data_IF_889712066118
#
_entry.id   IF_889712066118
#
_cell.length_a   1.000
_cell.length_b   1.000
_cell.length_c   1.000
_cell.angle_alpha   90.00
_cell.angle_beta   90.00
_cell.angle_gamma   90.00
#
_symmetry.space_group_name_H-M   'P 1'
#
loop_
_entity.id
_entity.type
_entity.pdbx_description
1 polymer ?
#
# COMPACT_ATOMS: atom_id res chain seq x y z
N UNK A 1 -24.78 17.30 -44.45
CA UNK A 1 -24.07 17.77 -43.58
C UNK A 1 -23.69 16.51 -43.42
N UNK A 2 -22.08 16.32 -43.23
CA UNK A 2 -21.61 15.14 -42.91
C UNK A 2 -21.30 14.53 -41.26
N UNK A 3 -22.02 13.78 -40.87
CA UNK A 3 -22.21 13.78 -39.60
C UNK A 3 -20.81 12.79 -39.35
N UNK A 4 -19.37 13.19 -38.29
CA UNK A 4 -18.71 12.68 -38.13
C UNK A 4 -18.99 12.35 -36.76
N UNK A 5 -19.18 11.19 -36.45
CA UNK A 5 -19.00 10.42 -35.41
C UNK A 5 -17.97 10.61 -34.70
N UNK A 6 -17.40 11.31 -33.74
CA UNK A 6 -16.51 11.02 -32.45
C UNK A 6 -16.39 9.55 -31.88
N UNK A 7 -16.03 8.42 -32.10
CA UNK A 7 -15.69 7.55 -30.87
C UNK A 7 -14.63 8.19 -30.19
N UNK A 8 -15.33 8.18 -29.01
CA UNK A 8 -14.55 8.23 -27.48
C UNK A 8 -14.02 6.60 -27.06
N UNK A 9 -13.34 6.07 -27.57
CA UNK A 9 -12.67 5.19 -26.88
C UNK A 9 -12.09 5.56 -25.46
N UNK A 10 -12.74 4.78 -24.41
CA UNK A 10 -12.58 4.56 -23.17
C UNK A 10 -11.60 3.61 -22.49
N UNK A 11 -10.46 4.52 -22.94
CA UNK A 11 -9.17 3.16 -22.31
C UNK A 11 -9.45 2.79 -20.64
N UNK A 12 -10.08 1.52 -20.46
CA UNK A 12 -10.45 1.40 -19.38
C UNK A 12 -8.75 0.87 -18.73
N UNK A 13 -7.87 1.68 -18.22
CA UNK A 13 -6.66 1.37 -17.89
C UNK A 13 -6.83 -0.01 -17.16
N UNK A 14 -6.44 -0.94 -17.30
CA UNK A 14 -6.21 -2.29 -16.40
C UNK A 14 -5.27 -2.03 -15.45
N UNK A 15 -5.55 -2.68 -13.95
CA UNK A 15 -4.40 -3.10 -12.67
C UNK A 15 -3.58 -3.34 -13.36
N UNK A 16 -2.29 -2.97 -13.00
CA UNK A 16 -1.78 -3.82 -13.23
C UNK A 16 -1.07 -4.70 -12.06
N UNK A 17 -1.71 -6.09 -12.25
CA UNK A 17 -1.43 -7.41 -11.71
C UNK A 17 0.82 -7.49 -11.64
N UNK A 18 1.14 -7.30 -10.66
CA UNK A 18 2.92 -7.44 -10.31
C UNK A 18 2.99 -8.20 -9.19
N UNK A 19 1.86 -9.34 -8.70
CA UNK A 19 2.35 -9.85 -7.63
C UNK A 19 1.38 -11.06 -7.60
N UNK A 20 1.41 -12.41 -6.83
CA UNK A 20 0.65 -12.95 -6.59
C UNK A 20 -1.25 -12.88 -6.74
N UNK A 21 -2.06 -13.10 -7.00
CA UNK A 21 -3.50 -12.82 -7.12
C UNK A 21 -4.21 -14.02 -7.18
N UNK A 22 -5.43 -14.10 -6.89
CA UNK A 22 -6.36 -15.17 -7.36
C UNK A 22 -6.79 -15.19 -8.91
N UNK A 23 -6.92 -16.20 -9.06
CA UNK A 23 -7.68 -16.36 -10.56
C UNK A 23 -9.06 -16.09 -10.87
N UNK A 24 -9.04 -15.53 -12.18
CA UNK A 24 -10.18 -14.92 -12.46
C UNK A 24 -11.27 -14.11 -11.10
N UNK A 25 -10.23 -13.11 -10.49
CA UNK A 25 -11.29 -12.79 -9.09
C UNK A 25 -12.19 -11.61 -9.36
N UNK A 26 -12.46 -10.97 -10.34
CA UNK A 26 -13.62 -10.37 -10.77
C UNK A 26 -14.80 -10.98 -11.80
N UNK A 27 -14.78 -12.44 -11.60
CA UNK A 27 -15.94 -13.52 -12.58
C UNK A 27 -16.66 -13.08 -13.44
N UNK A 28 -15.21 -12.40 -14.59
CA UNK A 28 -15.49 -12.46 -15.87
C UNK A 28 -15.14 -13.57 -16.72
N UNK A 29 -14.81 -14.23 -16.88
CA UNK A 29 -14.64 -15.72 -17.65
C UNK A 29 -15.96 -17.17 -16.77
N UNK A 30 -16.34 -17.35 -17.41
CA UNK A 30 -17.49 -18.19 -17.09
C UNK A 30 -17.32 -19.61 -18.21
N UNK A 31 -17.10 -20.76 -17.24
CA UNK A 31 -17.64 -21.97 -18.23
C UNK A 31 -19.22 -22.69 -18.10
N UNK A 32 -19.79 -23.24 -19.28
CA UNK A 32 -20.99 -23.89 -19.41
C UNK A 32 -21.81 -23.14 -18.68
N UNK A 33 -21.99 -21.57 -19.45
CA UNK A 33 -23.06 -20.77 -19.16
C UNK A 33 -24.63 -21.06 -19.20
N UNK A 34 -25.38 -21.00 -19.08
CA UNK A 34 -26.73 -21.04 -19.19
C UNK A 34 -27.04 -22.88 -18.84
N UNK A 35 -26.50 -23.82 -18.04
CA UNK A 35 -26.74 -25.02 -18.04
C UNK A 35 -26.37 -25.21 -16.26
N UNK A 36 -27.36 -26.46 -15.70
CA UNK A 36 -26.73 -26.61 -14.23
C UNK A 36 -25.40 -26.15 -13.68
N UNK A 37 -24.33 -26.34 -14.75
CA UNK A 37 -22.78 -26.67 -13.99
C UNK A 37 -22.29 -25.34 -14.74
N UNK A 38 -23.35 -24.46 -14.80
CA UNK A 38 -22.23 -23.36 -14.79
C UNK A 38 -21.40 -22.67 -13.82
N UNK A 39 -20.02 -22.51 -14.29
CA UNK A 39 -18.73 -22.16 -12.83
C UNK A 39 -18.05 -20.73 -13.49
N UNK A 40 -17.82 -19.69 -12.94
CA UNK A 40 -16.25 -19.24 -13.17
C UNK A 40 -15.15 -19.95 -13.16
N UNK A 41 -14.76 -19.51 -14.70
CA UNK A 41 -13.29 -20.83 -14.87
C UNK A 41 -12.10 -20.43 -13.62
N UNK A 42 -11.36 -21.56 -13.09
CA UNK A 42 -10.79 -21.35 -11.95
C UNK A 42 -11.33 -21.92 -10.66
N UNK A 43 -12.86 -21.63 -10.80
CA UNK A 43 -13.74 -21.82 -9.59
C UNK A 43 -14.63 -23.45 -10.18
N UNK A 44 -14.89 -23.88 -8.23
CA UNK A 44 -15.56 -25.24 -8.64
C UNK A 44 -16.79 -25.41 -7.53
N UNK A 45 -17.66 -25.49 -7.82
CA UNK A 45 -18.88 -26.24 -6.51
C UNK A 45 -18.74 -27.53 -6.50
N UNK A 46 -20.04 -27.50 -5.45
CA UNK A 46 -20.81 -29.33 -5.62
C UNK A 46 -20.66 -29.90 -7.34
N UNK A 47 -21.34 -29.03 -7.65
CA UNK A 47 -21.85 -29.39 -9.10
C UNK A 47 -20.76 -30.03 -10.26
N UNK A 48 -19.49 -29.46 -9.94
CA UNK A 48 -18.38 -30.29 -10.80
C UNK A 48 -17.22 -30.64 -9.86
N UNK A 49 -17.78 -31.15 -8.58
CA UNK A 49 -17.02 -32.27 -7.76
C UNK A 49 -16.03 -33.66 -7.92
N UNK A 50 -15.66 -33.70 -7.01
CA UNK A 50 -14.78 -35.07 -7.41
C UNK A 50 -15.39 -36.52 -7.12
N UNK A 51 -17.03 -36.25 -6.71
CA UNK A 51 -17.75 -37.21 -6.07
C UNK A 51 -18.73 -38.02 -7.38
N UNK A 52 -17.95 -37.78 -8.82
CA UNK A 52 -18.54 -38.86 -9.67
C UNK A 52 -19.92 -38.58 -10.17
N UNK A 53 -20.58 -38.75 -11.36
CA UNK A 53 -21.28 -38.68 -12.13
C UNK A 53 -22.94 -38.40 -11.37
N UNK A 54 -23.27 -39.56 -10.31
CA UNK A 54 -24.09 -39.68 -9.67
C UNK A 54 -24.08 -38.64 -8.90
N UNK A 55 -23.15 -38.48 -8.01
CA UNK A 55 -23.58 -37.01 -7.31
C UNK A 55 -23.47 -36.13 -7.41
N UNK A 56 -22.91 -35.69 -8.18
CA UNK A 56 -22.86 -34.26 -9.22
C UNK A 56 -24.42 -34.02 -9.84
N UNK A 57 -24.96 -34.98 -10.19
CA UNK A 57 -26.67 -35.21 -10.94
C UNK A 57 -27.70 -34.94 -9.85
N UNK A 58 -26.88 -35.38 -8.43
CA UNK A 58 -28.14 -35.15 -7.36
C UNK A 58 -28.12 -33.60 -6.38
N UNK A 59 -26.73 -33.72 -6.74
CA UNK A 59 -26.30 -31.85 -6.41
C UNK A 59 -27.38 -30.84 -6.72
N UNK A 60 -27.72 -29.99 -6.73
CA UNK A 60 -28.64 -28.85 -7.22
C UNK A 60 -27.33 -27.72 -7.98
N UNK A 61 -27.92 -27.09 -8.55
CA UNK A 61 -27.06 -25.98 -8.89
C UNK A 61 -27.27 -24.47 -7.61
N UNK A 62 -26.19 -24.17 -8.01
CA UNK A 62 -25.82 -23.05 -6.33
C UNK A 62 -25.06 -22.03 -6.68
N UNK A 63 -24.70 -21.89 -8.11
CA UNK A 63 -23.87 -20.78 -8.65
C UNK A 63 -24.53 -20.31 -10.08
N UNK A 64 -24.86 -18.94 -10.10
CA UNK A 64 -24.68 -18.22 -11.16
C UNK A 64 -23.82 -17.12 -11.91
N UNK A 65 -23.74 -16.88 -13.05
CA UNK A 65 -23.59 -15.73 -13.88
C UNK A 65 -24.15 -14.63 -13.26
N UNK A 66 -24.03 -13.12 -12.71
CA UNK A 66 -24.79 -12.40 -13.06
C UNK A 66 -24.19 -11.29 -13.80
N UNK A 67 -25.16 -10.39 -14.36
CA UNK A 67 -25.03 -9.31 -15.25
C UNK A 67 -24.78 -7.44 -14.36
N UNK A 68 -25.63 -8.20 -12.68
CA UNK A 68 -25.43 -7.19 -12.16
C UNK A 68 -23.81 -7.15 -11.28
N UNK A 69 -23.00 -6.01 -11.51
CA UNK A 69 -21.24 -6.21 -10.88
C UNK A 69 -21.13 -4.91 -10.76
N UNK A 70 -20.07 -4.97 -9.73
CA UNK A 70 -19.43 -3.69 -9.27
C UNK A 70 -18.55 -3.29 -10.35
N UNK A 71 -17.71 -4.14 -10.75
CA UNK A 71 -16.94 -3.64 -12.29
C UNK A 71 -16.83 -4.23 -13.14
N UNK A 72 -16.63 -4.35 -14.42
CA UNK A 72 -16.54 -5.21 -15.32
C UNK A 72 -17.97 -5.83 -15.78
N UNK A 73 -18.04 -6.09 -16.63
CA UNK A 73 -19.87 -7.03 -16.80
C UNK A 73 -20.15 -8.25 -16.38
N UNK A 74 -19.62 -8.98 -15.06
CA UNK A 74 -20.48 -10.10 -14.35
C UNK A 74 -19.84 -10.23 -13.44
N UNK A 75 -20.62 -10.80 -12.34
CA UNK A 75 -20.13 -11.23 -10.73
C UNK A 75 -21.15 -12.61 -10.67
N UNK A 76 -20.30 -12.85 -9.32
CA UNK A 76 -20.84 -14.11 -9.19
C UNK A 76 -22.25 -14.19 -7.99
N UNK A 77 -23.14 -15.19 -8.35
CA UNK A 77 -24.08 -15.56 -7.49
C UNK A 77 -23.81 -16.61 -6.97
N UNK A 78 -23.79 -16.51 -5.42
CA UNK A 78 -23.67 -18.19 -4.95
C UNK A 78 -25.16 -18.09 -4.25
N UNK A 79 -25.92 -19.11 -4.26
CA UNK A 79 -27.20 -19.56 -3.54
C UNK A 79 -27.59 -20.58 -2.42
N UNK A 80 -28.68 -20.47 -1.28
CA UNK A 80 -29.30 -21.58 -0.77
C UNK A 80 -30.33 -21.71 -1.64
N UNK A 81 -30.06 -23.12 -1.92
CA UNK A 81 -31.44 -23.88 -3.03
C UNK A 81 -32.03 -24.88 -2.08
N UNK A 82 -33.30 -25.13 -2.35
CA UNK A 82 -34.11 -26.37 -2.47
C UNK A 82 -32.91 -27.54 -3.03
N UNK A 83 -32.99 -28.99 -2.33
CA UNK A 83 -32.20 -30.16 -3.20
C UNK A 83 -33.59 -31.07 -2.54
N UNK A 84 -33.36 -32.03 -3.23
CA UNK A 84 -33.71 -33.83 -3.02
C UNK A 84 -33.68 -33.79 -1.38
N UNK A 85 -32.67 -33.70 -0.85
CA UNK A 85 -32.38 -33.88 0.71
C UNK A 85 -32.50 -32.81 1.47
N UNK A 86 -33.23 -31.51 1.30
CA UNK A 86 -33.88 -30.29 1.77
C UNK A 86 -32.59 -29.06 1.41
N UNK A 87 -32.85 -28.04 2.13
CA UNK A 87 -31.83 -27.04 1.87
C UNK A 87 -30.04 -27.13 1.56
N UNK A 88 -30.04 -26.69 0.30
CA UNK A 88 -28.36 -26.95 0.18
C UNK A 88 -27.65 -25.53 0.16
N UNK A 89 -26.75 -25.19 1.00
CA UNK A 89 -26.31 -24.05 1.11
C UNK A 89 -25.22 -24.14 -0.43
N UNK A 90 -25.15 -22.76 -1.40
CA UNK A 90 -23.89 -22.73 -1.94
C UNK A 90 -23.08 -22.12 -1.48
N UNK A 91 -22.15 -23.21 -2.11
CA UNK A 91 -20.62 -22.92 -2.42
C UNK A 91 -19.54 -22.70 -3.29
N UNK A 92 -18.62 -22.24 -3.48
CA UNK A 92 -17.96 -22.26 -4.42
C UNK A 92 -16.68 -21.77 -3.77
N UNK A 93 -15.36 -22.73 -4.57
CA UNK A 93 -14.14 -22.58 -4.10
C UNK A 93 -13.17 -22.25 -5.66
N UNK A 94 -12.28 -21.58 -5.36
CA UNK A 94 -11.00 -21.96 -5.79
C UNK A 94 -10.11 -23.09 -5.63
N UNK A 95 -10.41 -24.29 -4.91
CA UNK A 95 -10.11 -25.30 -4.85
C UNK A 95 -10.95 -26.10 -5.65
N UNK A 96 -11.10 -27.80 -4.90
CA UNK A 96 -12.05 -29.01 -5.37
C UNK A 96 -12.98 -29.46 -4.06
N UNK A 97 -14.16 -29.60 -4.69
CA UNK A 97 -14.76 -29.90 -3.72
C UNK A 97 -14.98 -31.49 -3.71
N UNK A 98 -14.56 -32.24 -2.44
CA UNK A 98 -14.94 -33.72 -2.74
C UNK A 98 -16.02 -33.92 -1.81
N UNK A 99 -17.02 -34.69 -2.81
CA UNK A 99 -18.32 -35.13 -2.36
C UNK A 99 -18.71 -36.15 -2.12
N UNK A 100 -19.41 -36.75 -0.78
CA UNK A 100 -19.87 -38.00 -0.54
C UNK A 100 -21.53 -37.84 -0.21
N UNK A 101 -22.13 -39.12 -0.12
CA UNK A 101 -23.82 -39.03 -0.29
C UNK A 101 -23.52 -38.85 1.60
N UNK A 102 -22.26 -39.50 2.22
CA UNK A 102 -22.18 -38.84 3.95
C UNK A 102 -21.69 -37.65 4.07
N UNK A 103 -22.66 -36.90 3.77
CA UNK A 103 -22.24 -35.29 3.73
C UNK A 103 -20.87 -34.83 5.07
N UNK A 104 -20.99 -35.43 6.17
CA UNK A 104 -19.86 -35.51 6.87
C UNK A 104 -18.59 -35.80 6.14
N UNK A 105 -18.14 -36.52 5.39
CA UNK A 105 -16.63 -36.76 4.88
C UNK A 105 -16.70 -35.82 3.73
N UNK A 106 -17.44 -35.35 3.27
CA UNK A 106 -17.14 -34.05 2.69
C UNK A 106 -16.09 -33.02 2.91
N UNK A 107 -15.48 -32.72 1.96
CA UNK A 107 -14.19 -31.25 2.52
C UNK A 107 -14.39 -30.77 1.55
N UNK A 108 -13.60 -29.57 1.30
CA UNK A 108 -12.58 -28.92 0.24
C UNK A 108 -11.33 -29.17 0.15
N UNK A 109 -10.71 -29.17 -0.63
CA UNK A 109 -8.91 -29.41 -0.80
C UNK A 109 -8.33 -28.60 -1.66
N UNK A 110 -7.11 -28.38 -1.62
CA UNK A 110 -5.69 -28.32 -2.93
C UNK A 110 -6.01 -28.72 -3.33
N UNK A 111 -6.62 -29.55 -4.70
CA UNK A 111 -5.70 -30.34 -5.92
C UNK A 111 -4.40 -30.31 -6.21
N UNK A 112 -3.73 -30.50 -5.72
CA UNK A 112 -1.83 -30.25 -5.84
C UNK A 112 -1.49 -30.62 -7.27
N UNK A 113 -1.87 -31.46 -8.01
CA UNK A 113 -1.94 -32.13 -9.14
C UNK A 113 -2.59 -31.46 -10.51
N UNK A 114 -3.48 -30.71 -9.66
CA UNK A 114 -4.18 -29.76 -11.26
C UNK A 114 -4.12 -28.28 -10.44
N UNK A 115 -3.58 -27.46 -11.80
CA UNK A 115 -3.63 -26.22 -12.01
C UNK A 115 -4.90 -25.35 -11.37
N UNK A 116 -5.82 -25.84 -12.26
CA UNK A 116 -7.16 -25.21 -12.00
C UNK A 116 -7.41 -25.08 -10.47
N UNK A 117 -7.02 -26.45 -9.67
CA UNK A 117 -7.69 -25.98 -8.61
C UNK A 117 -6.61 -26.12 -7.20
N UNK A 118 -5.63 -25.81 -7.39
CA UNK A 118 -4.26 -25.50 -6.74
C UNK A 118 -3.85 -24.02 -6.80
N UNK A 119 -4.34 -22.53 -7.06
CA UNK A 119 -3.81 -21.48 -7.07
C UNK A 119 -2.90 -20.96 -6.41
N UNK A 120 -1.42 -20.91 -6.60
CA UNK A 120 -0.12 -20.88 -6.37
C UNK A 120 -0.01 -19.19 -5.55
N UNK A 121 0.36 -19.35 -4.18
CA UNK A 121 0.51 -18.12 -3.71
C UNK A 121 1.73 -18.14 -2.91
N UNK A 122 3.40 -18.17 -3.57
CA UNK A 122 4.18 -17.77 -2.68
C UNK A 122 4.41 -16.42 -2.06
N UNK A 123 3.98 -15.84 -1.43
CA UNK A 123 3.85 -14.59 -0.50
C UNK A 123 2.59 -14.55 0.65
N UNK A 124 2.63 -13.52 1.37
CA UNK A 124 1.63 -13.39 2.22
C UNK A 124 0.68 -12.16 2.65
N UNK A 125 -0.06 -12.06 2.04
CA UNK A 125 -0.84 -10.79 1.89
C UNK A 125 -1.38 -10.42 3.52
N UNK A 126 -1.39 -9.27 3.68
CA UNK A 126 -1.64 -8.52 4.65
C UNK A 126 -3.13 -9.00 4.63
N UNK A 127 -4.14 -8.34 3.70
CA UNK A 127 -5.67 -8.53 3.95
C UNK A 127 -6.04 -8.73 2.67
N UNK A 128 -7.25 -9.91 2.75
CA UNK A 128 -8.34 -10.29 1.92
C UNK A 128 -9.40 -8.75 1.21
N UNK A 129 -9.24 -8.69 0.42
CA UNK A 129 -10.72 -7.31 -0.45
C UNK A 129 -11.70 -7.55 -0.77
N UNK A 130 -12.74 -6.81 -1.07
CA UNK A 130 -13.31 -7.90 -2.34
C UNK A 130 -14.79 -6.40 -2.36
N UNK A 131 -16.00 -7.40 -2.86
CA UNK A 131 -17.44 -6.23 -3.02
C UNK A 131 -18.19 -7.29 -3.08
N UNK A 132 -19.00 -7.34 -2.52
CA UNK A 132 -20.93 -7.84 -2.22
C UNK A 132 -21.41 -7.43 -1.99
N UNK A 133 -22.90 -8.10 -2.58
CA UNK A 133 -24.43 -7.76 -2.24
C UNK A 133 -24.88 -8.90 -1.37
N UNK A 134 -25.81 -8.56 -0.49
CA UNK A 134 -26.41 -10.09 -0.13
C UNK A 134 -27.73 -10.02 0.79
N UNK A 135 -28.33 -11.13 0.62
CA UNK A 135 -30.07 -11.23 0.90
C UNK A 135 -30.16 -12.31 1.74
N UNK A 136 -30.27 -12.28 2.84
CA UNK A 136 -29.97 -13.46 4.14
C UNK A 136 -31.67 -13.26 4.50
N UNK A 137 -31.99 -14.86 4.44
CA UNK A 137 -33.04 -15.28 4.79
C UNK A 137 -32.68 -15.19 6.99
N UNK A 138 -33.62 -15.28 7.76
CA UNK A 138 -33.32 -14.64 9.16
C UNK A 138 -32.71 -15.88 9.59
N UNK A 139 -31.00 -15.83 10.22
CA UNK A 139 -30.19 -16.62 10.69
C UNK A 139 -29.14 -17.10 9.75
N UNK A 140 -29.47 -16.58 9.20
CA UNK A 140 -27.87 -16.50 7.68
C UNK A 140 -27.29 -15.76 7.51
N UNK A 141 -26.01 -15.90 7.11
CA UNK A 141 -24.92 -15.37 6.83
C UNK A 141 -23.88 -15.83 5.90
N UNK A 142 -23.33 -14.99 5.08
CA UNK A 142 -22.40 -15.21 3.92
C UNK A 142 -21.27 -15.68 4.33
N UNK A 143 -20.32 -16.40 4.03
CA UNK A 143 -18.82 -16.53 5.18
C UNK A 143 -17.84 -16.50 3.65
N UNK A 144 -16.52 -16.56 3.72
CA UNK A 144 -15.40 -16.91 3.55
C UNK A 144 -14.90 -17.06 4.20
N UNK A 145 -14.09 -17.95 4.08
CA UNK A 145 -12.96 -18.89 4.47
C UNK A 145 -11.75 -19.04 3.42
N UNK A 146 -10.57 -18.45 4.52
CA UNK A 146 -9.21 -18.66 3.36
C UNK A 146 -8.00 -19.49 4.17
N UNK A 147 -7.56 -20.13 3.41
CA UNK A 147 -6.33 -20.86 3.77
C UNK A 147 -4.80 -20.75 3.22
N UNK A 148 -4.19 -20.18 3.72
CA UNK A 148 -2.58 -20.19 3.27
C UNK A 148 -2.09 -21.50 3.93
N UNK A 149 -1.22 -22.26 3.14
CA UNK A 149 -0.52 -23.61 3.49
C UNK A 149 0.29 -24.14 2.33
N UNK A 150 1.21 -24.75 2.77
CA UNK A 150 2.02 -25.74 2.26
C UNK A 150 1.76 -26.83 1.90
N UNK A 151 1.92 -27.78 1.19
CA UNK A 151 1.81 -29.51 0.56
C UNK A 151 0.08 -29.31 0.23
N UNK A 152 -0.24 -30.29 1.27
CA UNK A 152 -1.76 -30.46 0.65
C UNK A 152 -2.65 -30.18 2.29
N UNK A 153 -3.63 -29.79 1.87
CA UNK A 153 -4.59 -29.03 2.80
C UNK A 153 -5.75 -29.17 2.47
N UNK A 154 -6.47 -29.44 3.37
CA UNK A 154 -8.32 -29.57 3.18
C UNK A 154 -9.04 -28.55 4.22
N UNK A 155 -10.40 -28.09 3.84
CA UNK A 155 -11.58 -27.61 5.10
C UNK A 155 -12.73 -28.92 5.07
N UNK A 156 -12.90 -29.32 6.04
CA UNK A 156 -12.23 -29.49 7.72
C UNK A 156 -10.58 -30.19 7.06
N UNK A 157 -10.00 -29.80 8.45
CA UNK A 157 -8.74 -29.90 7.85
C UNK A 157 -8.45 -31.91 7.89
N UNK A 158 -8.95 -32.26 9.06
CA UNK A 158 -9.05 -33.81 9.12
C UNK A 158 -7.24 -34.42 8.80
N UNK A 159 -6.45 -33.64 9.59
CA UNK A 159 -5.11 -34.70 9.47
C UNK A 159 -4.31 -33.54 8.84
N UNK A 160 -4.13 -32.37 8.02
CA UNK A 160 -3.95 -31.17 7.36
C UNK A 160 -3.27 -30.11 8.23
N UNK A 161 -3.66 -30.00 9.55
CA UNK A 161 -3.91 -28.72 10.40
C UNK A 161 -1.92 -28.32 10.58
N UNK A 162 -1.13 -29.84 9.94
CA UNK A 162 0.08 -29.35 10.50
C UNK A 162 0.65 -28.46 9.24
N UNK A 163 0.08 -28.36 8.11
CA UNK A 163 0.53 -27.76 6.71
C UNK A 163 -0.28 -26.35 6.62
N UNK A 164 -0.84 -25.83 7.22
CA UNK A 164 -1.57 -24.33 7.86
C UNK A 164 -0.22 -23.50 8.02
N UNK A 165 -0.46 -22.34 7.30
CA UNK A 165 0.45 -21.25 7.73
C UNK A 165 -0.17 -19.92 8.07
N UNK A 166 -1.88 -19.66 7.47
CA UNK A 166 -2.45 -18.58 7.81
C UNK A 166 -3.85 -18.83 7.54
N UNK A 167 -4.52 -17.68 7.73
CA UNK A 167 -5.76 -17.31 6.96
C UNK A 167 -6.38 -16.22 7.23
N UNK A 168 -7.61 -16.15 6.60
CA UNK A 168 -8.68 -15.12 6.85
C UNK A 168 -10.18 -15.58 6.81
N UNK A 169 -11.03 -15.07 7.59
CA UNK A 169 -12.34 -15.11 7.98
C UNK A 169 -12.89 -14.01 7.48
N UNK A 170 -13.72 -14.10 6.58
CA UNK A 170 -15.02 -13.23 6.81
C UNK A 170 -16.32 -13.03 6.71
N UNK A 171 -17.35 -12.82 7.59
CA UNK A 171 -19.02 -12.77 7.74
C UNK A 171 -19.72 -11.57 7.32
N UNK A 172 -20.82 -11.93 6.84
CA UNK A 172 -21.81 -10.90 6.10
C UNK A 172 -22.34 -10.50 7.68
N UNK A 173 -22.94 -9.80 7.38
CA UNK A 173 -24.14 -8.61 7.85
C UNK A 173 -24.88 -9.42 8.14
N UNK A 174 -26.41 -10.07 8.96
CA UNK A 174 -27.32 -10.21 8.85
C UNK A 174 -28.57 -9.91 8.52
N UNK A 175 -28.40 -8.92 7.48
CA UNK A 175 -29.28 -8.13 7.32
C UNK A 175 -28.77 -7.95 5.51
N UNK A 176 -29.93 -7.20 4.56
CA UNK A 176 -30.20 -7.09 3.23
C UNK A 176 -28.92 -6.20 2.96
N UNK A 177 -27.81 -6.36 2.13
CA UNK A 177 -26.58 -5.23 1.74
C UNK A 177 -27.28 -5.06 -0.01
N UNK A 178 -28.09 -4.29 -0.60
CA UNK A 178 -28.88 -4.33 -1.61
C UNK A 178 -27.65 -3.36 -2.71
N UNK A 179 -26.88 -2.78 -2.20
CA UNK A 179 -25.97 -2.00 -3.11
C UNK A 179 -24.77 -2.71 -2.66
N UNK A 180 -23.45 -2.43 -3.98
CA UNK A 180 -21.92 -3.03 -3.59
C UNK A 180 -21.47 -2.15 -2.82
N UNK A 181 -21.01 -3.29 -1.39
CA UNK A 181 -20.49 -2.69 -0.13
C UNK A 181 -19.35 -3.45 -0.52
N UNK A 182 -18.01 -2.69 -0.12
CA UNK A 182 -16.73 -3.16 -0.28
C UNK A 182 -16.67 -3.39 1.06
N UNK A 183 -15.64 -5.22 1.35
CA UNK A 183 -15.20 -5.67 2.59
C UNK A 183 -13.83 -5.73 2.35
N UNK A 184 -13.11 -5.95 3.68
CA UNK A 184 -11.66 -6.37 3.76
C UNK A 184 -11.59 -6.98 5.07
N UNK A 185 -10.84 -8.09 5.15
CA UNK A 185 -10.42 -9.05 6.61
C UNK A 185 -8.98 -9.19 6.19
N UNK A 186 -8.15 -9.24 7.30
CA UNK A 186 -6.81 -9.47 7.34
C UNK A 186 -6.64 -11.00 7.69
N UNK A 187 -5.25 -11.10 7.12
CA UNK A 187 -4.75 -12.33 7.65
C UNK A 187 -4.32 -12.54 8.83
N UNK A 188 -4.26 -13.63 9.23
CA UNK A 188 -3.66 -14.19 10.57
C UNK A 188 -2.91 -15.04 10.59
N UNK A 189 -1.79 -14.85 10.53
CA UNK A 189 -0.51 -16.12 10.46
C UNK A 189 -0.41 -16.72 11.70
N UNK A 190 0.04 -18.17 11.91
CA UNK A 190 0.03 -18.93 12.67
C UNK A 190 1.67 -19.76 12.76
N UNK A 191 2.06 -19.54 11.13
CA UNK A 191 3.75 -20.00 11.32
C UNK A 191 3.88 -19.59 10.18
N UNK A 192 5.77 -19.54 10.34
CA UNK A 192 6.23 -18.31 9.46
C UNK A 192 6.63 -18.93 8.13
N UNK A 193 6.54 -20.54 8.02
CA UNK A 193 6.93 -20.59 6.76
C UNK A 193 6.11 -19.73 5.18
N UNK A 194 6.60 -19.94 4.57
CA UNK A 194 6.33 -19.27 3.00
C UNK A 194 5.17 -20.17 2.67
N UNK A 195 3.95 -19.96 2.82
CA UNK A 195 3.17 -20.69 1.90
C UNK A 195 3.16 -20.79 0.39
N UNK A 196 2.89 -22.40 -0.33
CA UNK A 196 2.92 -22.70 -1.62
C UNK A 196 1.67 -22.43 -1.89
N UNK A 197 0.11 -22.19 -1.77
CA UNK A 197 -1.42 -22.32 -1.84
C UNK A 197 -1.95 -21.10 -1.35
N UNK A 198 -3.07 -20.75 -2.28
CA UNK A 198 -4.17 -20.48 -1.09
C UNK A 198 -5.29 -21.12 -1.78
N UNK A 199 -5.95 -21.50 -0.52
CA UNK A 199 -7.69 -22.31 -0.91
C UNK A 199 -8.53 -21.09 0.17
N UNK A 200 -9.31 -21.22 -1.03
CA UNK A 200 -10.49 -20.03 -0.78
C UNK A 200 -11.81 -20.82 -0.56
N UNK A 201 -12.74 -20.82 0.06
CA UNK A 201 -14.19 -21.12 -0.05
C UNK A 201 -15.25 -20.11 0.71
N UNK A 202 -16.27 -20.06 -0.28
CA UNK A 202 -17.19 -18.85 -0.60
C UNK A 202 -18.80 -19.46 -0.03
N UNK A 203 -19.37 -19.27 0.99
CA UNK A 203 -20.70 -20.00 1.19
C UNK A 203 -21.60 -18.65 0.72
N UNK A 204 -23.38 -19.05 0.61
CA UNK A 204 -24.25 -18.32 0.65
C UNK A 204 -24.65 -17.74 1.89
N UNK A 205 -24.16 -19.23 3.38
CA UNK A 205 -24.64 -19.14 4.73
C UNK A 205 -23.97 -19.96 5.27
N UNK A 206 -24.32 -19.73 6.85
CA UNK A 206 -23.51 -20.43 7.62
C UNK A 206 -23.78 -22.01 7.66
N UNK A 207 -22.75 -22.34 6.61
CA UNK A 207 -22.21 -23.67 6.27
C UNK A 207 -23.88 -24.63 5.98
N UNK A 208 -24.13 -25.39 7.20
CA UNK A 208 -24.86 -26.80 6.91
C UNK A 208 -26.61 -26.56 7.59
N UNK A 209 -26.88 -25.26 7.94
CA UNK A 209 -28.10 -25.11 8.05
C UNK A 209 -29.04 -23.56 7.57
N UNK A 210 -28.80 -23.00 6.79
CA UNK A 210 -29.22 -22.11 5.76
C UNK A 210 -30.46 -22.35 5.42
N UNK A 211 -31.24 -21.53 5.26
CA UNK A 211 -32.45 -21.41 4.82
C UNK A 211 -32.31 -20.64 3.29
N UNK A 212 -33.44 -21.55 2.32
CA UNK A 212 -33.38 -21.25 0.80
C UNK A 212 -34.09 -20.13 0.39
N UNK A 213 -33.44 -19.38 -0.23
CA UNK A 213 -33.52 -18.00 -0.70
C UNK A 213 -32.43 -17.22 -0.17
N UNK A 214 -31.50 -17.68 0.46
CA UNK A 214 -30.24 -16.76 1.12
C UNK A 214 -29.81 -16.33 -0.54
N UNK A 215 -29.05 -15.29 -1.14
CA UNK A 215 -28.18 -14.92 -1.69
C UNK A 215 -27.48 -13.77 -1.63
N UNK A 216 -25.55 -14.60 -1.48
CA UNK A 216 -24.91 -13.50 -1.91
C UNK A 216 -24.44 -13.52 -3.52
N UNK A 217 -23.78 -12.36 -3.64
CA UNK A 217 -23.10 -11.69 -4.55
C UNK A 217 -21.30 -11.50 -4.46
N UNK A 218 -20.71 -11.79 -4.78
CA UNK A 218 -19.26 -11.30 -4.57
C UNK A 218 -19.12 -10.80 -6.30
N UNK A 219 -17.64 -10.04 -5.85
CA UNK A 219 -16.94 -9.13 -7.23
C UNK A 219 -15.48 -8.94 -6.67
N UNK A 220 -14.83 -8.57 -7.43
CA UNK A 220 -13.61 -7.63 -7.18
C UNK A 220 -12.63 -8.14 -6.68
N UNK A 221 -12.29 -9.83 -6.18
CA UNK A 221 -11.78 -9.98 -5.03
C UNK A 221 -10.55 -9.44 -5.15
N UNK A 222 -9.56 -9.13 -3.86
CA UNK A 222 -7.79 -9.22 -4.17
C UNK A 222 -7.30 -9.52 -3.03
N UNK A 223 -6.27 -10.01 -3.00
CA UNK A 223 -5.03 -10.13 -1.71
C UNK A 223 -3.96 -8.86 -2.03
N UNK A 224 -3.90 -7.80 -0.93
CA UNK A 224 -3.04 -7.18 -0.57
C UNK A 224 -2.00 -6.77 0.50
N UNK A 225 -1.25 -6.66 -0.37
CA UNK A 225 0.12 -6.70 0.34
C UNK A 225 0.48 -5.74 0.89
N UNK A 226 1.29 -5.68 1.79
CA UNK A 226 2.36 -4.13 2.43
C UNK A 226 3.52 -4.24 1.49
N UNK A 227 3.57 -2.77 1.22
CA UNK A 227 4.76 -2.33 0.82
C UNK A 227 5.41 -1.20 1.71
N UNK A 228 6.41 -1.83 2.82
CA UNK A 228 6.76 -1.11 3.87
C UNK A 228 8.03 -0.53 3.46
N UNK A 229 8.00 1.23 3.68
CA UNK A 229 9.40 1.96 3.27
C UNK A 229 10.15 2.20 4.70
N UNK A 230 11.58 1.75 5.02
CA UNK A 230 12.35 1.74 5.70
C UNK A 230 13.57 3.54 5.59
N UNK A 231 14.15 4.30 6.06
CA UNK A 231 14.72 5.09 6.21
C UNK A 231 15.66 5.04 6.77
N UNK A 232 17.34 5.05 5.97
CA UNK A 232 18.16 5.04 6.61
C UNK A 232 18.92 6.12 7.78
N UNK A 233 18.11 6.85 8.12
CA UNK A 233 17.99 8.27 8.86
C UNK A 233 16.79 8.00 9.33
N UNK A 234 16.55 8.63 11.02
CA UNK A 234 15.51 9.31 11.43
C UNK A 234 15.49 10.83 11.36
N UNK A 235 16.38 11.55 10.96
CA UNK A 235 16.65 12.95 10.58
C UNK A 235 17.26 13.12 9.77
N UNK A 236 16.88 14.02 8.81
CA UNK A 236 17.17 14.70 7.70
C UNK A 236 17.57 16.43 7.90
N UNK A 237 18.77 16.16 7.83
CA UNK A 237 18.88 17.53 7.75
C UNK A 237 19.37 18.55 6.38
N UNK A 238 18.82 19.71 6.22
CA UNK A 238 18.59 20.28 5.14
C UNK A 238 18.85 22.19 5.34
N UNK A 239 19.68 22.57 3.77
CA UNK A 239 19.79 23.70 3.79
C UNK A 239 19.17 24.25 2.55
N UNK A 240 19.14 26.09 2.73
CA UNK A 240 18.66 26.29 1.34
C UNK A 240 18.85 26.04 0.04
N UNK A 241 20.31 25.44 0.09
CA UNK A 241 21.17 25.22 -1.30
C UNK A 241 21.08 23.55 -1.40
N UNK A 242 21.31 23.01 -0.42
CA UNK A 242 21.61 21.65 -0.47
C UNK A 242 20.30 20.67 0.11
N UNK A 243 19.79 19.11 -0.32
CA UNK A 243 19.33 18.50 0.03
C UNK A 243 19.81 17.77 1.24
N UNK A 244 19.26 16.70 1.27
CA UNK A 244 19.70 15.50 2.31
C UNK A 244 19.59 14.18 1.68
N UNK A 245 21.04 13.65 1.07
CA UNK A 245 20.51 12.03 0.46
C UNK A 245 20.45 11.21 1.69
N UNK A 246 19.46 9.96 1.41
CA UNK A 246 19.28 9.05 2.22
C UNK A 246 19.00 7.61 1.08
N UNK A 247 19.17 6.81 1.90
CA UNK A 247 18.77 5.02 1.32
C UNK A 247 17.41 5.02 1.96
N UNK A 248 16.18 4.65 1.06
CA UNK A 248 14.91 4.15 1.48
C UNK A 248 14.69 2.75 1.07
N UNK A 249 15.01 1.71 2.12
CA UNK A 249 14.89 0.49 2.10
C UNK A 249 13.10 0.01 1.76
N UNK A 250 12.80 -0.61 1.14
CA UNK A 250 11.80 -1.00 0.93
C UNK A 250 11.70 -2.98 0.88
N UNK A 251 10.82 -3.54 1.23
CA UNK A 251 10.11 -4.84 1.33
C UNK A 251 8.52 -4.45 0.99
N UNK A 252 8.45 -5.79 0.12
CA UNK A 252 7.09 -6.16 -0.46
C UNK A 252 6.68 -7.39 -0.01
N UNK A 253 5.31 -7.43 0.80
CA UNK A 253 4.68 -8.77 1.70
C UNK A 253 4.03 -9.43 0.20
N UNK A 254 4.44 -9.19 -0.69
CA UNK A 254 4.18 -10.17 -1.94
C UNK A 254 5.45 -10.36 -3.02
N UNK A 255 5.91 -11.35 -4.00
CA UNK A 255 6.97 -11.33 -4.90
C UNK A 255 5.89 -10.06 -6.00
N UNK A 256 7.28 -9.57 -6.22
CA UNK A 256 6.78 -8.98 -7.60
C UNK A 256 6.71 -10.14 -9.18
N UNK A 257 5.93 -9.95 -9.70
CA UNK A 257 6.25 -11.01 -10.97
C UNK A 257 6.42 -10.47 -12.48
N UNK A 258 6.49 -8.79 -12.14
CA UNK A 258 7.46 -8.11 -13.16
C UNK A 258 8.07 -6.84 -12.82
N UNK A 259 8.91 -6.01 -13.62
CA UNK A 259 9.88 -5.19 -13.10
C UNK A 259 8.64 -3.97 -12.59
N UNK A 260 8.63 -3.45 -11.36
CA UNK A 260 7.77 -2.28 -11.29
C UNK A 260 8.62 -1.15 -10.80
N UNK A 261 8.18 0.55 -10.71
CA UNK A 261 8.73 1.59 -10.50
C UNK A 261 8.20 2.11 -9.32
N UNK A 262 9.29 1.51 -8.12
CA UNK A 262 8.88 1.84 -7.01
C UNK A 262 9.24 3.30 -6.34
N UNK A 263 8.62 3.89 -6.18
CA UNK A 263 8.68 5.27 -5.96
C UNK A 263 8.98 5.66 -4.70
N UNK A 264 9.88 6.14 -3.77
CA UNK A 264 9.65 6.87 -2.80
C UNK A 264 9.09 8.40 -2.52
N UNK A 265 8.44 8.36 -2.10
CA UNK A 265 7.61 9.85 -1.51
C UNK A 265 7.62 10.69 -0.25
N UNK A 266 7.59 11.56 -0.19
CA UNK A 266 7.73 12.55 1.25
C UNK A 266 6.43 13.43 1.27
N UNK A 267 6.05 13.40 2.47
CA UNK A 267 4.90 13.29 2.95
C UNK A 267 4.97 14.98 3.03
N UNK A 268 4.10 15.70 3.09
CA UNK A 268 3.66 17.66 4.04
C UNK A 268 4.55 16.86 5.67
N UNK A 269 5.10 18.50 5.98
CA UNK A 269 5.31 18.23 7.71
C UNK A 269 4.29 17.81 8.37
N UNK A 270 3.15 17.99 8.57
CA UNK A 270 1.91 17.08 9.23
C UNK A 270 1.82 15.40 9.05
N UNK A 271 2.37 15.00 7.79
CA UNK A 271 2.39 13.57 7.28
C UNK A 271 1.65 13.03 6.38
N UNK A 272 0.52 14.15 5.65
CA UNK A 272 0.03 14.07 4.75
C UNK A 272 0.49 14.04 3.11
N UNK A 273 -0.27 12.91 2.35
CA UNK A 273 0.31 12.38 0.98
C UNK A 273 -0.41 12.96 0.07
N UNK A 274 -1.58 13.99 0.01
CA UNK A 274 -2.10 15.09 -0.45
C UNK A 274 -1.49 15.63 -1.83
N UNK A 275 -0.54 15.81 -1.82
CA UNK A 275 0.86 16.88 -2.30
C UNK A 275 2.40 15.97 -2.13
N UNK A 276 2.15 14.91 -2.49
CA UNK A 276 3.50 14.17 -1.96
C UNK A 276 4.69 14.62 -3.31
N UNK A 277 6.02 14.93 -2.70
CA UNK A 277 7.25 14.87 -3.61
C UNK A 277 7.87 13.56 -3.28
N UNK A 278 8.07 13.18 -4.67
CA UNK A 278 8.71 12.20 -5.43
C UNK A 278 10.08 12.72 -5.19
N UNK A 279 10.79 11.12 -4.19
CA UNK A 279 12.57 11.54 -3.25
C UNK A 279 13.51 10.27 -3.61
N UNK A 280 12.91 9.48 -4.58
CA UNK A 280 13.66 8.52 -5.67
C UNK A 280 13.11 7.54 -6.08
N UNK A 281 13.63 6.63 -6.98
CA UNK A 281 12.71 6.21 -7.61
C UNK A 281 13.88 4.94 -8.25
N UNK A 282 13.50 3.37 -8.08
CA UNK A 282 14.30 2.32 -8.42
C UNK A 282 13.06 1.39 -9.32
N UNK A 283 13.57 0.80 -10.42
CA UNK A 283 13.13 0.35 -10.85
C UNK A 283 13.38 -1.99 -10.83
N UNK A 284 12.91 -2.59 -10.02
CA UNK A 284 12.90 -4.09 -9.53
C UNK A 284 11.82 -4.39 -9.92
N UNK A 285 12.24 -5.70 -10.00
CA UNK A 285 11.48 -7.15 -9.89
C UNK A 285 11.70 -7.96 -8.52
N UNK A 286 12.19 -7.15 -7.52
CA UNK A 286 13.13 -7.80 -6.30
C UNK A 286 12.17 -7.13 -5.10
N UNK A 287 11.88 -8.30 -4.65
CA UNK A 287 10.78 -7.91 -3.29
C UNK A 287 10.93 -7.63 -1.79
N UNK A 288 12.66 -6.64 -2.32
CA UNK A 288 13.13 -6.19 -1.14
C UNK A 288 13.98 -5.43 -2.02
N UNK A 289 14.57 -3.80 -1.46
CA UNK A 289 15.40 -3.33 -2.24
C UNK A 289 15.95 -1.87 -1.45
N UNK A 290 16.77 -1.17 -2.25
CA UNK A 290 17.17 0.34 -1.81
C UNK A 290 17.35 1.23 -2.82
N UNK A 291 16.12 2.14 -2.20
CA UNK A 291 16.00 3.54 -3.34
C UNK A 291 16.80 4.74 -2.55
N UNK A 292 17.75 5.01 -3.66
CA UNK A 292 18.42 6.30 -3.84
C UNK A 292 17.69 7.21 -3.45
N UNK A 293 17.60 8.12 -2.87
CA UNK A 293 16.25 9.17 -2.21
C UNK A 293 17.58 10.75 -2.12
N UNK A 294 16.92 11.63 -2.39
CA UNK A 294 16.93 13.10 -1.89
C UNK A 294 16.05 13.70 -1.25
N UNK A 295 16.01 13.97 -0.20
CA UNK A 295 15.25 15.06 0.30
C UNK A 295 15.11 16.88 -0.24
N UNK A 296 14.31 17.36 -0.60
CA UNK A 296 15.00 18.69 -1.42
C UNK A 296 15.67 19.27 -0.60
N UNK A 297 16.58 20.29 -1.39
CA UNK A 297 17.07 21.81 -0.67
C UNK A 297 15.86 22.54 -0.34
N UNK A 298 15.74 23.55 1.02
CA UNK A 298 14.45 24.52 1.28
C UNK A 298 13.36 23.57 1.76
N UNK A 299 13.66 22.03 2.01
CA UNK A 299 12.46 21.44 2.58
C UNK A 299 12.26 22.06 3.77
N UNK A 300 10.77 22.58 4.29
CA UNK A 300 10.17 23.09 5.42
C UNK A 300 10.48 22.25 6.50
N UNK A 301 11.27 23.01 7.95
CA UNK A 301 11.49 21.69 8.92
C UNK A 301 10.19 21.54 9.35
N UNK A 302 10.46 20.10 10.19
CA UNK A 302 9.05 19.66 10.69
C UNK A 302 9.15 18.28 11.19
N UNK A 303 8.58 17.46 12.23
CA UNK A 303 8.69 16.72 12.66
C UNK A 303 7.80 15.32 12.56
N UNK A 304 6.70 16.02 11.64
CA UNK A 304 5.66 15.21 11.39
C UNK A 304 5.68 14.46 9.53
N UNK A 305 6.69 14.32 9.03
CA UNK A 305 7.02 14.13 7.70
C UNK A 305 7.08 12.40 7.88
N UNK A 306 6.45 11.95 6.89
CA UNK A 306 6.34 10.43 6.55
C UNK A 306 7.33 9.94 5.43
N UNK A 307 7.68 9.28 5.14
CA UNK A 307 8.20 8.42 3.79
C UNK A 307 7.76 7.56 3.62
N UNK A 308 6.67 7.18 2.12
CA UNK A 308 6.06 5.86 1.65
C UNK A 308 6.22 5.25 0.60
N UNK A 309 6.30 4.31 0.07
CA UNK A 309 6.92 3.52 -1.41
C UNK A 309 5.74 3.37 -1.89
N UNK A 310 6.00 3.98 -3.02
CA UNK A 310 4.45 3.18 -4.20
C UNK A 310 4.97 2.45 -5.54
N UNK A 311 3.90 2.21 -6.03
CA UNK A 311 3.85 1.66 -7.08
C UNK A 311 2.86 1.46 -8.38
N UNK A 312 2.85 1.55 -9.47
CA UNK A 312 1.59 1.52 -10.54
C UNK A 312 0.71 0.54 -10.16
N UNK A 313 1.09 -0.32 -9.06
CA UNK A 313 0.21 -1.80 -8.70
C UNK A 313 -0.93 -1.15 -7.52
N UNK A 314 -2.05 -1.41 -7.90
CA UNK A 314 -3.04 -1.39 -6.92
C UNK A 314 -3.08 -2.13 -5.34
N UNK A 315 -2.18 -3.47 -5.63
CA UNK A 315 -2.59 -4.54 -4.71
C UNK A 315 -1.34 -4.12 -3.61
N UNK A 316 -0.56 -3.21 -4.22
CA UNK A 316 0.53 -3.05 -2.79
C UNK A 316 -0.10 -1.53 -2.09
N UNK A 317 0.06 -2.07 -1.07
CA UNK A 317 -0.45 -0.66 0.24
C UNK A 317 0.45 -0.76 1.06
N UNK A 318 0.68 0.84 0.32
CA UNK A 318 2.32 1.75 0.81
C UNK A 318 1.96 1.59 2.52
N UNK A 319 3.36 1.08 3.51
CA UNK A 319 3.71 1.49 4.41
C UNK A 319 4.33 2.74 4.49
N UNK A 320 4.17 3.84 5.80
CA UNK A 320 5.10 4.62 5.51
C UNK A 320 5.79 4.25 7.14
N UNK A 321 6.75 5.24 7.06
CA UNK A 321 7.61 5.32 7.69
C UNK A 321 7.93 7.10 8.35
N UNK A 322 8.21 7.03 9.57
CA UNK A 322 8.33 8.49 10.32
C UNK A 322 9.95 9.09 10.02
N UNK A 323 9.82 10.38 9.76
CA UNK A 323 11.15 11.14 9.52
C UNK A 323 11.02 12.69 10.01
N UNK A 324 12.42 12.84 10.68
CA UNK A 324 12.29 14.49 11.05
C UNK A 324 12.77 15.18 9.95
N UNK A 325 12.52 16.50 9.32
CA UNK A 325 13.39 17.32 8.85
C UNK A 325 13.86 18.45 9.47
N UNK A 326 14.78 18.53 9.45
CA UNK A 326 15.53 20.39 10.32
C UNK A 326 16.28 20.79 9.52
N UNK A 327 15.90 22.18 9.41
CA UNK A 327 16.94 22.97 8.83
C UNK A 327 18.64 23.35 9.50
N UNK A 328 19.51 23.58 8.91
CA UNK A 328 20.85 23.42 8.55
C UNK A 328 21.38 25.01 8.09
N UNK A 329 22.22 25.94 8.70
CA UNK A 329 22.95 26.70 7.65
C UNK A 329 24.20 26.09 6.69
N UNK A 330 24.03 25.06 6.95
CA UNK A 330 25.45 23.91 5.89
C UNK A 330 26.93 24.26 6.63
N UNK A 331 27.12 25.52 7.48
CA UNK A 331 28.33 26.04 7.73
C UNK A 331 28.85 25.65 8.81
N UNK A 332 29.84 24.82 8.86
CA UNK A 332 30.68 24.40 9.93
C UNK A 332 30.79 25.84 11.18
N UNK A 333 30.65 25.66 12.58
CA UNK A 333 31.32 26.28 13.68
C UNK A 333 32.50 27.05 13.07
N UNK A 334 32.65 28.34 12.63
CA UNK A 334 33.60 29.31 12.64
C UNK A 334 34.47 29.58 13.77
N UNK A 335 35.83 30.00 14.36
CA UNK A 335 36.40 29.94 15.65
C UNK A 335 35.81 31.69 15.80
N UNK A 336 35.79 32.24 16.71
CA UNK A 336 35.35 33.47 17.49
C UNK A 336 36.99 34.31 16.76
N UNK A 337 37.07 35.17 15.63
CA UNK A 337 37.98 35.79 15.10
C UNK A 337 37.73 37.27 16.36
N UNK A 338 39.15 37.13 17.33
CA UNK A 338 39.04 38.32 18.39
C UNK A 338 38.95 39.81 17.63
N UNK A 339 38.29 40.66 18.48
CA UNK A 339 38.09 42.28 18.19
C UNK A 339 36.68 41.77 17.15
N UNK A 340 36.27 40.66 16.71
CA UNK A 340 34.77 40.59 16.04
C UNK A 340 33.59 40.99 16.99
N UNK A 341 32.89 41.81 17.03
CA UNK A 341 31.41 42.10 17.26
C UNK A 341 30.30 42.13 16.26
N UNK A 342 28.84 41.56 16.74
CA UNK A 342 27.84 42.17 16.07
C UNK A 342 26.81 41.72 16.49
N UNK A 343 25.74 42.76 16.19
CA UNK A 343 24.14 42.46 16.82
C UNK A 343 23.02 43.15 16.19
N UNK A 344 21.96 42.52 16.45
CA UNK A 344 20.76 42.98 15.76
C UNK A 344 19.98 43.89 16.16
N UNK A 345 19.57 44.69 15.11
CA UNK A 345 18.12 45.78 15.86
C UNK A 345 17.18 45.32 14.27
N UNK A 346 16.26 46.38 14.98
CA UNK A 346 14.65 46.53 13.90
C UNK A 346 15.72 46.98 12.49
N UNK A 347 16.69 47.74 12.28
CA UNK A 347 17.48 48.27 10.75
C UNK A 347 18.34 47.13 10.16
N UNK A 348 18.52 45.76 10.65
CA UNK A 348 19.41 44.85 10.25
C UNK A 348 20.46 44.51 11.06
N UNK A 349 21.71 44.31 10.60
CA UNK A 349 22.56 43.60 11.14
C UNK A 349 23.76 44.75 11.36
N UNK A 350 24.16 44.82 12.21
CA UNK A 350 25.49 45.79 12.65
C UNK A 350 26.79 44.32 13.32
N UNK A 351 28.19 45.25 12.38
CA UNK A 351 28.90 44.04 12.66
C UNK A 351 30.49 45.67 13.01
N UNK A 352 31.10 45.32 13.97
CA UNK A 352 32.23 45.96 14.46
C UNK A 352 33.27 44.67 14.18
N UNK A 353 34.69 45.56 13.66
CA UNK A 353 35.77 44.82 13.27
C UNK A 353 36.56 46.03 13.55
N UNK A 354 36.44 46.76 14.24
CA UNK A 354 37.14 48.22 14.72
C UNK A 354 38.63 47.44 15.74
N UNK A 355 38.27 46.45 16.61
CA UNK A 355 38.91 45.90 17.39
C UNK A 355 39.59 44.43 16.82
N UNK A 356 39.31 44.24 15.83
CA UNK A 356 39.75 43.45 15.09
C UNK A 356 41.34 43.38 14.26
N UNK A 357 42.26 42.48 14.13
CA UNK A 357 43.91 42.42 13.24
C UNK A 357 43.16 41.57 12.17
N UNK A 358 41.95 41.51 11.60
CA UNK A 358 41.86 40.66 10.48
C UNK A 358 41.82 41.73 9.45
N UNK A 359 42.48 41.38 8.56
CA UNK A 359 42.45 42.29 6.73
C UNK A 359 41.83 41.93 5.86
N UNK A 360 41.67 42.43 4.74
CA UNK A 360 40.75 42.31 3.47
C UNK A 360 39.53 41.09 3.88
N UNK A 361 38.98 41.43 5.23
CA UNK A 361 37.76 40.95 5.22
C UNK A 361 36.77 40.87 4.37
N UNK A 362 35.95 39.78 4.17
CA UNK A 362 34.40 39.87 3.47
C UNK A 362 33.37 39.15 4.63
N UNK A 363 32.27 39.98 4.57
CA UNK A 363 31.07 39.34 5.28
C UNK A 363 29.78 38.30 4.55
N UNK A 364 29.01 37.69 5.07
CA UNK A 364 28.19 37.16 4.40
C UNK A 364 27.05 37.18 5.27
N UNK A 365 25.81 37.14 5.27
CA UNK A 365 25.15 37.39 6.23
C UNK A 365 23.75 36.25 5.27
N UNK A 366 23.87 35.29 6.39
CA UNK A 366 22.70 34.08 6.27
C UNK A 366 21.61 34.00 6.68
N UNK A 367 20.30 33.52 6.34
CA UNK A 367 19.43 32.87 7.12
C UNK A 367 19.31 31.81 8.00
N UNK A 368 18.43 31.01 8.58
CA UNK A 368 18.60 30.06 9.38
C UNK A 368 18.73 28.78 8.05
N UNK A 369 18.08 29.10 7.43
CA UNK A 369 18.28 28.03 5.97
C UNK A 369 19.53 27.91 5.20
N UNK A 370 20.90 28.96 6.22
CA UNK A 370 21.87 29.10 4.71
C UNK A 370 21.76 30.30 3.69
N UNK A 371 20.32 30.33 3.21
CA UNK A 371 20.69 31.52 1.99
C UNK A 371 20.65 32.57 2.28
N UNK A 372 21.78 33.17 1.17
CA UNK A 372 22.66 34.62 1.46
C UNK A 372 21.15 35.52 1.17
N UNK A 373 21.32 36.13 2.39
CA UNK A 373 20.43 37.52 2.39
C UNK A 373 21.51 39.25 2.15
N UNK A 374 22.97 39.24 2.45
CA UNK A 374 23.50 39.93 2.12
C UNK A 374 25.31 39.59 2.11
N UNK A 375 26.18 40.03 1.23
CA UNK A 375 27.15 39.81 1.26
C UNK A 375 27.96 41.05 1.10
N UNK A 376 29.08 41.71 1.71
CA UNK A 376 30.05 42.90 1.03
C UNK A 376 31.24 42.63 1.66
N UNK A 377 32.12 43.92 1.90
CA UNK A 377 33.14 44.72 2.50
C UNK A 377 32.74 44.94 3.69
N UNK A 378 33.39 44.75 4.80
CA UNK A 378 33.00 45.48 5.83
C UNK A 378 33.92 46.97 5.99
N UNK A 379 33.43 48.24 6.91
CA UNK A 379 34.36 49.01 6.96
C UNK A 379 35.37 48.47 8.34
N UNK A 380 36.69 48.66 8.12
CA UNK A 380 37.55 48.26 9.25
C UNK A 380 36.95 49.44 10.46
N UNK A 381 36.90 50.33 9.72
CA UNK A 381 37.50 51.53 10.76
C UNK A 381 36.20 52.50 11.37
N UNK A 382 35.27 51.60 11.12
CA UNK A 382 33.49 52.12 11.29
C UNK A 382 32.70 50.75 11.60
N UNK A 383 31.31 51.14 12.10
CA UNK A 383 30.36 50.16 12.49
C UNK A 383 30.09 50.04 10.36
N UNK A 384 29.96 48.82 10.56
CA UNK A 384 28.87 48.49 9.37
C UNK A 384 27.41 48.14 9.83
N UNK A 385 26.89 48.69 8.98
CA UNK A 385 25.87 48.65 8.97
C UNK A 385 24.95 47.80 7.91
N UNK A 386 24.03 46.61 7.98
CA UNK A 386 23.48 45.83 6.83
C UNK A 386 22.51 45.81 7.08
N UNK A 387 21.50 46.43 5.68
CA UNK A 387 19.97 46.68 5.92
C UNK A 387 19.69 45.01 5.36
N UNK A 388 18.67 44.21 6.54
CA UNK A 388 17.99 43.06 5.78
C UNK A 388 16.83 43.95 5.77
N UNK A 389 15.88 43.43 4.41
CA UNK A 389 14.49 43.43 4.26
C UNK A 389 13.64 41.99 4.65
N UNK A 390 14.18 41.11 5.13
CA UNK A 390 13.64 39.78 5.91
C UNK A 390 12.84 40.05 7.46
N UNK A 391 12.37 39.40 7.66
CA UNK A 391 11.25 39.61 8.86
C UNK A 391 12.43 38.95 10.25
N UNK A 392 11.66 38.74 11.49
CA UNK A 392 12.10 38.78 12.85
C UNK A 392 12.53 37.29 12.43
N UNK A 393 13.86 36.70 13.20
CA UNK A 393 14.19 35.38 12.89
C UNK A 393 16.05 35.28 13.65
N UNK A 394 16.14 34.15 13.50
CA UNK A 394 17.86 33.77 13.23
C UNK A 394 18.42 34.04 12.14
N UNK A 395 19.68 34.63 11.98
CA UNK A 395 20.95 34.77 10.96
C UNK A 395 22.38 34.63 11.87
N UNK A 396 22.80 33.86 10.65
CA UNK A 396 24.09 33.39 10.77
C UNK A 396 24.67 34.90 9.89
N UNK A 397 26.09 35.65 10.43
CA UNK A 397 26.74 36.35 10.29
C UNK A 397 28.28 35.74 10.44
N UNK A 398 28.63 35.55 8.65
CA UNK A 398 30.16 35.06 8.69
C UNK A 398 31.07 35.80 8.47
N UNK A 399 32.38 36.24 8.38
CA UNK A 399 33.29 36.95 8.24
C UNK A 399 33.93 36.60 8.10
N UNK A 400 34.58 36.40 6.78
CA UNK A 400 35.92 35.66 5.89
C UNK A 400 37.01 36.58 5.83
N UNK A 401 38.64 35.57 5.64
CA UNK A 401 39.08 36.33 5.32
C UNK A 401 40.58 35.57 5.10
N UNK A 402 42.05 36.05 4.86
CA UNK A 402 43.04 35.59 4.16
C UNK A 402 43.57 34.04 5.67
N UNK A 403 43.20 34.14 7.01
CA UNK A 403 43.67 33.42 7.66
C UNK A 403 42.78 32.44 8.06
N UNK A 404 41.38 32.65 7.52
CA UNK A 404 40.34 31.78 8.08
C UNK A 404 38.84 32.11 8.28
N UNK A 405 37.96 31.80 8.83
CA UNK A 405 36.89 32.09 9.28
C UNK A 405 35.89 32.52 10.56
N UNK A 406 35.60 33.22 11.00
CA UNK A 406 34.07 33.16 12.06
C UNK A 406 33.09 33.95 11.78
N UNK A 407 32.26 32.92 12.97
CA UNK A 407 30.80 33.00 12.56
C UNK A 407 30.02 33.25 13.92
N UNK A 408 28.46 34.40 13.74
CA UNK A 408 28.00 34.39 14.72
C UNK A 408 26.90 34.37 14.90
N UNK A 409 25.86 33.53 15.34
CA UNK A 409 24.18 33.45 15.52
C UNK A 409 23.60 34.60 15.84
N UNK A 410 22.82 34.96 15.88
CA UNK A 410 22.09 36.35 15.94
C UNK A 410 20.55 35.86 15.83
N UNK A 411 20.20 36.32 17.06
CA UNK A 411 18.55 36.74 17.13
C UNK A 411 18.32 38.22 16.68
N UNK A 412 17.18 38.27 15.60
CA UNK A 412 16.62 39.93 15.05
C UNK A 412 15.25 39.99 16.11
N UNK A 413 14.95 40.65 16.44
CA UNK A 413 13.73 41.07 17.16
C UNK A 413 12.71 41.18 16.15
#
# INVERSE_FOLDING_TARGET
>A
MRHTTLAFTLLATLPLIAQPQLDNPGFEAWQNVGTGTEEPTEWSSVKTSDGGTLINNLAPQMVWQSNDAHSGSYSVNIRTVSSFLGPATGLLTNGRVHAELQVENSYVFTDTLNADWSTPCASRPDSLIGWYKYTPQPGDQAVIGVLMHVDDARLPAFGTELNWVGGADWTSPSATVGAWTRFATPFVYTDNREPEHILMIMTSGDSTSSQVGTEVWFDDLALIYNLAAVPDAAVATVTAQDGFDLNVAYSTGGVPTSALDFTAELSDANGDFSAPVAIGTLNSDQPTGVIACTIPAGTVPGTGYRIRVTTPSPYYAPVDSGIVVEVSTGLAAAGTADGLSAWCDAGGVWLDLRASVLQGARYEVLDARGALLAEGLPVPTSLTHIALDTRAGMVLVRVIHADGAASMRLVRP
#
